data_IF_762536748344
#
_entry.id   IF_762536748344
#
_cell.length_a   1.000
_cell.length_b   1.000
_cell.length_c   1.000
_cell.angle_alpha   90.00
_cell.angle_beta   90.00
_cell.angle_gamma   90.00
#
_symmetry.space_group_name_H-M   'P 1'
#
loop_
_entity.id
_entity.type
_entity.pdbx_description
1 polymer ?
#
# COMPACT_ATOMS: atom_id res chain seq x y z
N UNK A 1 -27.93 -49.91 27.84
CA UNK A 1 -29.51 -48.57 27.10
C UNK A 1 -29.35 -47.28 27.79
N UNK A 2 -29.09 -46.50 26.68
CA UNK A 2 -29.11 -45.24 27.34
C UNK A 2 -28.25 -44.14 28.14
N UNK A 3 -27.81 -42.62 27.83
CA UNK A 3 -28.37 -42.11 26.09
C UNK A 3 -26.52 -41.13 26.45
N UNK A 4 -25.49 -40.76 26.51
CA UNK A 4 -24.76 -39.33 26.60
C UNK A 4 -24.91 -38.50 25.83
N UNK A 5 -25.35 -37.48 26.43
CA UNK A 5 -25.60 -35.66 25.95
C UNK A 5 -24.61 -35.65 25.18
N UNK A 6 -24.25 -35.68 23.55
CA UNK A 6 -23.52 -35.18 23.02
C UNK A 6 -23.81 -33.27 22.64
N UNK A 7 -23.07 -32.82 23.61
CA UNK A 7 -23.17 -31.50 23.36
C UNK A 7 -22.62 -30.89 22.11
N UNK A 8 -23.40 -30.92 21.29
CA UNK A 8 -23.26 -30.08 20.09
C UNK A 8 -23.03 -28.70 20.56
N UNK A 9 -21.18 -28.60 20.22
CA UNK A 9 -20.58 -27.13 19.97
C UNK A 9 -21.60 -26.42 18.75
N UNK A 10 -22.10 -25.16 18.63
CA UNK A 10 -22.94 -24.39 18.15
C UNK A 10 -21.87 -23.99 17.66
N UNK A 11 -21.60 -24.33 16.46
CA UNK A 11 -20.57 -23.26 15.34
C UNK A 11 -20.83 -22.13 15.67
N UNK A 12 -19.95 -21.11 15.88
CA UNK A 12 -20.60 -19.66 16.22
C UNK A 12 -20.38 -19.50 14.78
N UNK A 13 -21.44 -18.80 13.80
CA UNK A 13 -21.50 -18.51 12.96
C UNK A 13 -20.63 -16.90 12.97
N UNK A 14 -19.44 -17.08 12.34
CA UNK A 14 -18.71 -16.31 12.17
C UNK A 14 -19.58 -15.16 11.22
N UNK A 15 -19.61 -13.49 11.83
CA UNK A 15 -20.21 -12.79 10.79
C UNK A 15 -19.75 -12.89 9.92
N UNK A 16 -20.97 -12.83 8.96
CA UNK A 16 -20.36 -13.24 7.47
C UNK A 16 -20.28 -11.93 7.19
N UNK A 17 -19.16 -12.52 6.60
CA UNK A 17 -17.95 -11.48 5.62
C UNK A 17 -18.87 -10.40 4.65
N UNK A 18 -18.72 -9.45 4.95
CA UNK A 18 -19.41 -8.11 3.58
C UNK A 18 -19.05 -8.38 2.34
N UNK A 19 -20.15 -8.69 1.62
CA UNK A 19 -20.41 -8.32 -0.07
C UNK A 19 -19.87 -7.40 -0.81
N UNK A 20 -18.77 -7.21 -1.26
CA UNK A 20 -17.86 -6.40 -1.93
C UNK A 20 -18.94 -5.75 -3.31
N UNK A 21 -19.41 -4.38 -3.39
CA UNK A 21 -20.25 -3.69 -4.57
C UNK A 21 -19.05 -3.98 -5.97
N UNK A 22 -20.08 -3.86 -6.83
CA UNK A 22 -19.10 -4.09 -8.33
C UNK A 22 -18.21 -3.25 -8.48
N UNK A 23 -18.70 -2.17 -7.96
CA UNK A 23 -18.11 -0.73 -8.17
C UNK A 23 -16.51 -1.03 -7.35
N UNK A 24 -16.77 -1.42 -5.72
CA UNK A 24 -15.55 -1.85 -4.93
C UNK A 24 -14.37 -2.16 -6.10
N UNK A 25 -14.69 -3.24 -6.64
CA UNK A 25 -14.26 -4.72 -6.82
C UNK A 25 -13.35 -3.78 -8.57
N UNK A 26 -14.44 -3.40 -8.97
CA UNK A 26 -13.59 -2.64 -10.31
C UNK A 26 -12.44 -1.62 -10.01
N UNK A 27 -12.84 -1.24 -8.80
CA UNK A 27 -12.13 0.28 -8.63
C UNK A 27 -10.70 -0.44 -7.64
N UNK A 28 -10.50 -1.84 -7.39
CA UNK A 28 -9.40 -2.60 -6.90
C UNK A 28 -8.68 -3.14 -8.13
N UNK A 29 -9.78 -3.58 -9.23
CA UNK A 29 -8.86 -3.72 -10.63
C UNK A 29 -8.21 -2.90 -10.98
N UNK A 30 -9.03 -1.92 -11.41
CA UNK A 30 -8.01 -1.11 -12.28
C UNK A 30 -7.00 -0.02 -11.31
N UNK A 31 -7.04 -0.14 -9.89
CA UNK A 31 -5.80 0.41 -9.38
C UNK A 31 -4.63 -0.64 -9.57
N UNK A 32 -4.92 -1.71 -9.70
CA UNK A 32 -4.05 -2.40 -10.10
C UNK A 32 -3.52 -2.47 -11.27
N UNK A 33 -4.31 -2.39 -12.57
CA UNK A 33 -3.76 -2.03 -13.72
C UNK A 33 -2.90 -0.79 -14.14
N UNK A 34 -3.70 0.19 -12.98
CA UNK A 34 -2.88 1.28 -13.72
C UNK A 34 -1.71 1.45 -12.48
N UNK A 35 -1.33 0.81 -11.19
CA UNK A 35 0.24 0.56 -10.84
C UNK A 35 1.10 -0.28 -12.38
N UNK A 36 0.35 -0.88 -12.87
CA UNK A 36 1.05 -2.04 -13.61
C UNK A 36 1.52 -1.25 -14.76
N UNK A 37 0.69 -0.21 -14.99
CA UNK A 37 0.62 0.44 -16.41
C UNK A 37 1.94 1.37 -16.32
N UNK A 38 2.16 2.03 -15.12
CA UNK A 38 2.83 3.10 -15.02
C UNK A 38 4.55 2.37 -14.28
N UNK A 39 4.75 1.04 -14.07
CA UNK A 39 6.03 0.17 -13.81
C UNK A 39 6.28 0.41 -12.33
N UNK A 40 4.96 0.88 -11.49
CA UNK A 40 5.18 1.04 -10.08
C UNK A 40 4.62 -1.02 -9.29
N UNK A 41 4.33 -1.69 -10.11
CA UNK A 41 4.73 -3.27 -10.41
C UNK A 41 4.56 -3.79 -10.98
N UNK A 42 5.03 -5.08 -10.85
CA UNK A 42 5.60 -6.23 -11.71
C UNK A 42 4.72 -7.49 -11.75
N UNK A 43 5.17 -8.60 -11.52
CA UNK A 43 4.75 -10.25 -11.34
C UNK A 43 4.11 -9.94 -10.16
N UNK A 44 4.48 -9.40 -9.34
CA UNK A 44 4.59 -9.15 -7.68
C UNK A 44 4.17 -7.65 -7.35
N UNK A 45 3.00 -7.76 -6.64
CA UNK A 45 2.42 -6.56 -5.83
C UNK A 45 0.92 -6.64 -5.56
N UNK A 46 0.05 -6.13 -4.76
CA UNK A 46 -1.06 -6.00 -4.52
C UNK A 46 -1.58 -4.75 -3.85
N UNK A 47 -2.93 -4.73 -4.36
CA UNK A 47 -3.14 -3.51 -3.72
C UNK A 47 -4.67 -4.15 -2.97
N UNK A 48 -5.45 -3.17 -1.81
CA UNK A 48 -6.70 -3.29 -1.11
C UNK A 48 -6.78 -2.05 -1.22
N UNK A 49 -8.55 -2.05 -0.57
CA UNK A 49 -9.72 -1.01 -0.45
C UNK A 49 -10.10 -1.51 0.67
N UNK A 50 -10.19 -0.93 2.34
CA UNK A 50 -10.92 -1.16 3.13
C UNK A 50 -12.41 -1.01 3.28
N UNK A 51 -13.17 -1.98 3.34
CA UNK A 51 -14.58 -2.44 2.98
C UNK A 51 -15.40 -1.74 4.57
N UNK A 52 -15.24 -2.17 5.79
CA UNK A 52 -15.79 -1.27 6.72
C UNK A 52 -14.31 -1.76 7.84
N UNK A 53 -15.03 -1.25 9.20
CA UNK A 53 -14.10 -1.67 10.27
C UNK A 53 -13.35 -2.60 10.68
N UNK A 54 -14.23 -4.18 10.11
CA UNK A 54 -13.31 -5.02 10.16
C UNK A 54 -12.93 -6.05 9.15
N UNK A 55 -13.21 -5.72 7.85
CA UNK A 55 -12.53 -5.89 6.57
C UNK A 55 -12.07 -5.22 5.74
N UNK A 56 -11.37 -5.87 4.87
CA UNK A 56 -10.81 -5.05 3.17
C UNK A 56 -10.82 -5.95 2.10
N UNK A 57 -10.84 -5.55 1.06
CA UNK A 57 -11.22 -6.47 -0.23
C UNK A 57 -9.32 -6.16 -0.86
N UNK A 58 -8.79 -7.18 -1.58
CA UNK A 58 -7.50 -7.26 -1.88
C UNK A 58 -7.57 -7.83 -3.35
N UNK A 59 -6.47 -7.21 -4.56
CA UNK A 59 -6.63 -7.71 -5.37
C UNK A 59 -6.46 -9.51 -5.52
N UNK A 60 -6.68 -9.23 -7.09
CA UNK A 60 -6.56 -11.10 -7.00
C UNK A 60 -5.31 -11.29 -7.41
N UNK A 61 -4.45 -12.71 -6.38
CA UNK A 61 -3.36 -13.05 -6.36
C UNK A 61 -2.10 -13.20 -7.56
N UNK A 62 -2.51 -12.26 -8.41
CA UNK A 62 -1.36 -12.68 -9.61
C UNK A 62 -1.19 -11.05 -10.17
N UNK A 63 -0.10 -11.24 -11.24
CA UNK A 63 0.18 -10.41 -11.30
C UNK A 63 -0.74 -8.57 -12.01
N UNK A 64 -0.77 -7.81 -11.71
CA UNK A 64 -1.76 -7.20 -11.55
C UNK A 64 -2.07 -5.97 -12.32
N UNK A 65 -1.19 -6.42 -13.60
CA UNK A 65 -1.17 -5.73 -14.82
C UNK A 65 -2.11 -6.57 -15.82
N UNK A 66 -2.38 -8.17 -15.86
CA UNK A 66 -3.14 -9.07 -15.99
C UNK A 66 -4.12 -9.66 -15.69
N UNK A 67 -4.93 -8.21 -14.66
CA UNK A 67 -6.15 -9.04 -13.62
C UNK A 67 -7.55 -8.20 -14.92
N UNK A 68 -7.90 -9.07 -15.11
CA UNK A 68 -9.38 -9.12 -16.02
C UNK A 68 -10.51 -8.44 -15.31
N UNK A 69 -11.64 -7.85 -16.25
CA UNK A 69 -12.34 -7.63 -15.11
C UNK A 69 -13.47 -8.58 -14.38
N UNK A 70 -13.24 -9.73 -14.73
CA UNK A 70 -14.12 -11.06 -13.70
C UNK A 70 -13.20 -11.53 -12.59
N UNK A 71 -12.04 -11.02 -12.77
CA UNK A 71 -11.03 -11.62 -11.64
C UNK A 71 -11.62 -11.37 -10.01
N UNK A 72 -11.57 -12.56 -9.59
CA UNK A 72 -12.46 -12.38 -7.93
C UNK A 72 -11.19 -11.80 -7.44
N UNK A 73 -11.67 -10.52 -6.26
CA UNK A 73 -10.85 -10.18 -5.40
C UNK A 73 -11.36 -10.76 -3.87
N UNK A 74 -10.36 -10.56 -3.39
CA UNK A 74 -10.87 -11.36 -2.28
C UNK A 74 -11.10 -10.74 -0.90
N UNK A 75 -12.14 -10.77 0.04
CA UNK A 75 -12.23 -10.41 1.28
C UNK A 75 -11.66 -10.61 2.77
N UNK A 76 -10.78 -9.80 2.86
CA UNK A 76 -9.68 -10.25 4.28
C UNK A 76 -10.34 -9.68 5.73
N UNK A 77 -10.50 -10.40 6.76
CA UNK A 77 -10.67 -9.94 7.85
C UNK A 77 -9.75 -9.15 8.45
N UNK A 78 -9.81 -8.42 9.49
CA UNK A 78 -8.59 -8.04 10.42
C UNK A 78 -8.34 -8.79 11.61
N UNK A 79 -9.41 -9.93 11.88
CA UNK A 79 -8.83 -10.84 12.94
C UNK A 79 -9.47 -12.17 12.66
N UNK A 80 -8.93 -11.99 11.83
CA UNK A 80 -9.01 -13.81 10.96
C UNK A 80 -7.51 -14.23 10.70
N UNK A 81 -7.93 -15.51 10.47
CA UNK A 81 -6.86 -16.24 9.69
C UNK A 81 -6.93 -15.10 7.90
N UNK A 82 -5.86 -15.03 7.14
CA UNK A 82 -6.03 -15.01 6.60
C UNK A 82 -6.54 -16.08 5.09
N UNK A 83 -7.78 -15.46 4.31
CA UNK A 83 -8.39 -16.98 3.03
C UNK A 83 -7.59 -17.67 2.42
N UNK A 84 -7.94 -18.77 2.27
CA UNK A 84 -6.63 -19.39 1.33
C UNK A 84 -6.86 -18.97 0.07
N UNK A 85 -5.38 -18.96 -0.64
CA UNK A 85 -4.57 -18.05 -1.93
C UNK A 85 -4.67 -16.81 -1.61
N UNK A 86 -4.72 -16.25 -0.84
CA UNK A 86 -4.16 -15.20 -0.48
C UNK A 86 -2.51 -14.25 -0.05
N UNK A 87 -2.01 -14.19 -0.71
CA UNK A 87 -0.71 -13.66 -0.69
C UNK A 87 -0.23 -13.28 0.39
N UNK A 88 0.77 -14.09 1.35
CA UNK A 88 1.42 -14.10 2.70
C UNK A 88 1.34 -12.63 3.06
N UNK A 89 2.16 -11.53 2.47
CA UNK A 89 2.54 -10.30 2.76
C UNK A 89 1.12 -9.35 2.83
N UNK A 90 0.07 -9.93 2.42
CA UNK A 90 -1.53 -9.08 2.63
C UNK A 90 -1.52 -8.70 3.90
N UNK A 91 -0.78 -9.54 5.03
CA UNK A 91 -0.89 -9.41 6.46
C UNK A 91 0.06 -7.89 6.92
N UNK A 92 0.72 -7.31 6.18
CA UNK A 92 1.02 -5.87 6.23
C UNK A 92 0.03 -4.55 6.19
N UNK A 93 -0.91 -5.33 5.18
CA UNK A 93 -2.39 -4.39 4.98
C UNK A 93 -3.13 -4.45 5.96
N UNK A 94 -3.33 -5.62 6.51
CA UNK A 94 -4.09 -6.19 7.73
C UNK A 94 -3.89 -5.06 9.37
N UNK A 95 -2.43 -5.00 9.34
CA UNK A 95 -1.81 -4.63 10.22
C UNK A 95 -1.72 -2.98 10.00
N UNK A 96 -1.87 -2.34 9.04
CA UNK A 96 -1.41 -0.95 8.87
C UNK A 96 -3.59 -0.59 8.94
N UNK A 97 -4.28 -1.60 8.26
CA UNK A 97 -5.85 -1.15 8.83
C UNK A 97 -6.21 -1.12 10.05
N UNK A 98 -5.75 -2.36 10.95
CA UNK A 98 -5.68 -2.06 12.59
C UNK A 98 -5.65 -1.18 13.37
N UNK A 99 -4.40 -0.83 12.63
CA UNK A 99 -3.76 0.53 13.43
C UNK A 99 -3.99 1.97 13.31
N UNK A 100 -4.45 1.82 11.73
CA UNK A 100 -4.64 3.11 11.17
C UNK A 100 -6.13 3.13 10.65
N UNK A 101 -7.34 3.13 11.56
CA UNK A 101 -8.89 3.29 11.10
C UNK A 101 -9.15 4.57 9.76
N UNK A 102 -8.44 5.71 9.70
CA UNK A 102 -8.57 6.32 8.52
C UNK A 102 -8.05 5.86 7.86
N UNK A 103 -7.28 5.12 7.43
CA UNK A 103 -6.99 4.40 6.04
C UNK A 103 -7.69 3.75 5.28
N UNK A 104 -7.92 4.08 4.15
CA UNK A 104 -8.91 3.29 3.16
C UNK A 104 -8.31 2.25 1.91
N UNK A 105 -7.30 2.74 2.01
CA UNK A 105 -6.29 2.16 0.57
C UNK A 105 -4.98 1.76 1.30
N UNK A 106 -4.00 0.69 1.22
CA UNK A 106 -2.54 0.17 1.20
C UNK A 106 -2.54 -0.54 -0.45
N UNK A 107 -0.93 0.46 -0.65
CA UNK A 107 -0.60 -0.41 -2.13
C UNK A 107 0.57 -0.87 -1.18
N UNK A 108 1.50 -2.44 -1.46
CA UNK A 108 2.23 -2.38 -1.99
C UNK A 108 3.13 -2.96 -3.05
N UNK A 109 3.98 -2.36 -3.16
CA UNK A 109 4.64 -2.18 -4.86
C UNK A 109 6.24 -1.92 -4.53
N UNK A 110 6.87 -2.48 -6.02
CA UNK A 110 8.13 -2.66 -6.20
C UNK A 110 8.86 -1.20 -7.10
N UNK A 111 8.61 0.11 -7.02
CA UNK A 111 8.69 1.90 -7.87
C UNK A 111 10.44 1.23 -8.51
N UNK A 112 10.90 1.39 -9.44
CA UNK A 112 11.99 1.25 -9.41
C UNK A 112 13.29 2.08 -8.81
N UNK A 113 13.21 3.21 -8.84
CA UNK A 113 14.24 4.07 -7.95
C UNK A 113 13.96 3.91 -6.59
N UNK A 114 12.79 4.11 -6.06
CA UNK A 114 12.50 3.67 -4.56
C UNK A 114 13.70 2.15 -4.38
N UNK A 115 13.18 1.27 -5.42
CA UNK A 115 14.30 0.01 -4.93
C UNK A 115 15.58 0.21 -5.13
N UNK A 116 16.07 0.51 -6.01
CA UNK A 116 17.80 1.26 -6.22
C UNK A 116 18.02 2.10 -5.13
N UNK A 117 17.41 3.42 -4.63
CA UNK A 117 17.68 3.81 -3.56
C UNK A 117 18.12 3.19 -2.19
N UNK A 118 16.89 2.40 -2.52
CA UNK A 118 16.88 1.19 -0.96
C UNK A 118 17.89 0.18 -0.85
N UNK A 119 19.10 0.05 -1.92
CA UNK A 119 20.44 -0.97 -2.07
C UNK A 119 21.19 -0.52 -0.86
N UNK A 120 20.87 1.45 -0.98
CA UNK A 120 21.81 2.01 -0.19
C UNK A 120 21.07 2.35 1.15
N UNK A 121 20.11 1.78 1.65
CA UNK A 121 19.89 2.48 3.09
C UNK A 121 19.24 3.99 3.18
N UNK A 122 18.94 4.45 1.58
CA UNK A 122 18.45 5.85 1.35
C UNK A 122 17.26 5.61 0.93
N UNK A 123 16.39 6.88 1.75
CA UNK A 123 14.74 6.91 1.02
C UNK A 123 14.40 8.02 0.87
N UNK A 124 13.83 8.79 -0.10
CA UNK A 124 13.75 10.11 -0.42
C UNK A 124 13.26 11.34 0.46
N UNK A 125 14.07 12.41 0.28
CA UNK A 125 13.62 13.32 0.75
C UNK A 125 12.83 14.49 0.18
N UNK A 126 11.77 15.34 1.18
CA UNK A 126 11.18 16.35 0.63
C UNK A 126 11.83 17.41 -0.36
N UNK A 127 12.88 17.33 -1.33
CA UNK A 127 13.12 17.90 -2.42
C UNK A 127 12.44 18.89 -3.19
N UNK A 128 10.78 18.44 -3.76
CA UNK A 128 9.98 19.49 -4.61
C UNK A 128 8.69 18.53 -4.20
N UNK A 129 7.42 19.13 -5.10
CA UNK A 129 6.53 19.47 -4.36
C UNK A 129 5.58 17.58 -4.07
N UNK A 130 6.14 16.57 -4.61
CA UNK A 130 5.98 15.41 -4.54
C UNK A 130 5.97 14.81 -3.42
N UNK A 131 7.54 14.95 -3.47
CA UNK A 131 8.42 14.71 -1.66
C UNK A 131 7.52 14.90 -0.63
N UNK A 132 7.01 16.19 -0.91
CA UNK A 132 6.50 17.19 0.26
C UNK A 132 5.35 16.07 0.85
N UNK A 133 4.42 15.00 0.15
CA UNK A 133 4.12 13.59 1.08
C UNK A 133 4.68 13.02 2.28
N UNK A 134 5.84 13.13 1.77
CA UNK A 134 6.97 12.19 3.06
C UNK A 134 7.75 12.58 3.57
N UNK A 135 7.45 13.69 3.98
CA UNK A 135 8.54 14.41 5.20
C UNK A 135 8.48 14.39 6.70
N UNK A 136 9.52 13.76 7.68
CA UNK A 136 10.42 14.20 6.87
C UNK A 136 11.59 13.48 5.77
N UNK A 137 11.29 12.20 5.67
CA UNK A 137 11.15 11.07 4.28
C UNK A 137 10.42 9.57 5.54
N UNK A 138 9.95 9.48 3.86
CA UNK A 138 9.52 7.37 4.34
C UNK A 138 10.97 6.91 5.62
N UNK A 139 10.29 5.99 6.18
CA UNK A 139 10.94 5.27 6.88
C UNK A 139 11.55 3.99 6.51
N UNK A 140 12.69 3.37 6.90
CA UNK A 140 13.42 2.04 6.01
C UNK A 140 13.12 0.71 6.71
N UNK A 141 12.37 0.10 6.51
CA UNK A 141 12.02 -1.43 6.58
C UNK A 141 13.66 -1.93 6.91
N UNK A 142 14.90 -2.17 7.03
CA UNK A 142 16.60 -2.79 6.47
C UNK A 142 16.40 -4.13 6.94
N UNK A 143 14.75 -4.91 6.42
CA UNK A 143 15.04 -6.40 6.52
C UNK A 143 14.73 -6.95 4.90
N UNK A 144 15.97 -7.52 4.25
CA UNK A 144 15.77 -7.89 2.78
C UNK A 144 14.83 -9.04 3.13
N UNK A 145 14.02 -9.81 4.07
CA UNK A 145 13.24 -11.00 3.76
C UNK A 145 12.07 -11.08 3.18
N UNK A 146 11.48 -11.74 2.75
CA UNK A 146 10.08 -11.67 2.44
C UNK A 146 9.32 -11.60 3.93
N UNK A 147 8.39 -10.87 3.85
CA UNK A 147 7.82 -10.66 5.32
C UNK A 147 6.43 -11.83 4.67
N UNK A 148 6.75 -12.82 5.97
CA UNK A 148 5.67 -14.33 5.65
C UNK A 148 5.18 -14.67 6.82
N UNK A 149 5.43 -13.72 8.22
CA UNK A 149 4.76 -14.01 9.42
C UNK A 149 4.04 -12.65 9.91
N UNK A 150 2.95 -12.94 10.87
CA UNK A 150 1.92 -11.74 11.63
C UNK A 150 3.39 -11.00 12.71
N UNK A 151 4.25 -11.32 13.10
CA UNK A 151 4.98 -10.18 14.24
C UNK A 151 5.88 -9.56 12.86
N UNK A 152 6.57 -9.77 11.87
CA UNK A 152 7.22 -9.29 11.16
C UNK A 152 6.36 -7.87 10.88
N UNK A 153 4.95 -8.60 10.20
CA UNK A 153 3.77 -7.30 9.14
C UNK A 153 3.34 -6.27 10.76
N UNK A 154 3.34 -6.46 11.59
CA UNK A 154 3.05 -6.02 12.81
C UNK A 154 4.36 -4.86 13.11
N UNK A 155 5.28 -5.32 13.67
CA UNK A 155 6.63 -4.46 13.40
C UNK A 155 6.64 -3.35 12.38
N UNK A 156 6.62 -3.73 11.00
CA UNK A 156 6.52 -3.21 9.90
C UNK A 156 5.41 -2.11 9.95
N UNK A 157 4.41 -2.44 10.72
CA UNK A 157 3.61 -1.51 10.21
C UNK A 157 3.41 -0.79 11.55
N UNK A 158 4.11 -0.74 12.55
CA UNK A 158 4.65 -0.14 13.89
C UNK A 158 5.40 0.85 13.47
N UNK A 159 6.82 0.16 12.61
CA UNK A 159 7.83 1.19 12.05
C UNK A 159 7.62 2.64 11.20
N UNK A 160 6.28 2.10 10.29
CA UNK A 160 5.28 2.47 9.56
C UNK A 160 4.86 4.15 10.09
N UNK A 161 4.36 4.06 11.45
CA UNK A 161 3.49 5.09 12.07
C UNK A 161 2.24 5.52 11.17
N UNK A 162 2.59 6.88 11.65
CA UNK A 162 1.84 7.75 10.95
C UNK A 162 2.80 8.27 9.51
N UNK A 163 3.75 7.74 8.91
CA UNK A 163 4.15 8.15 7.75
C UNK A 163 3.06 7.51 6.41
N UNK A 164 2.99 8.16 5.41
CA UNK A 164 2.10 7.59 3.98
C UNK A 164 2.94 6.66 3.57
N UNK A 165 4.21 6.18 3.42
CA UNK A 165 4.81 5.44 3.12
C UNK A 165 5.87 4.79 3.92
N UNK A 166 6.40 3.67 3.71
CA UNK A 166 7.81 2.54 4.68
C UNK A 166 8.68 2.03 3.15
N UNK A 167 9.58 2.15 3.41
CA UNK A 167 10.48 1.82 1.91
C UNK A 167 11.23 0.48 2.74
N UNK A 168 10.96 -0.46 2.02
CA UNK A 168 11.60 -1.56 2.25
C UNK A 168 12.99 -2.37 1.69
N UNK A 169 14.04 -2.26 2.05
CA UNK A 169 15.45 -2.33 1.81
C UNK A 169 15.35 -3.27 0.78
N UNK A 170 15.60 -3.53 -0.64
CA UNK A 170 15.72 -4.58 -1.69
C UNK A 170 14.48 -5.48 -2.21
N UNK A 171 12.76 -4.89 -1.84
CA UNK A 171 12.05 -5.28 -1.38
C UNK A 171 10.86 -4.02 -2.06
N UNK A 172 11.35 -3.03 -2.25
CA UNK A 172 10.31 -1.58 -2.39
C UNK A 172 9.87 -0.92 -1.54
N UNK A 173 8.10 -1.28 -1.33
CA UNK A 173 7.50 -0.19 -0.52
C UNK A 173 6.30 -0.51 -0.37
N UNK A 174 5.82 0.16 0.73
CA UNK A 174 4.19 0.22 1.16
C UNK A 174 3.77 1.25 1.81
N UNK A 175 2.64 1.84 0.51
CA UNK A 175 1.92 3.14 0.77
C UNK A 175 0.63 3.02 1.06
N UNK A 176 -0.14 3.95 2.26
CA UNK A 176 -1.05 4.19 2.88
C UNK A 176 -1.61 5.63 2.29
N UNK A 177 -3.05 5.38 2.05
CA UNK A 177 -3.44 6.96 1.87
C UNK A 177 -5.39 6.82 2.46
N UNK A 178 -5.92 7.62 2.44
CA UNK A 178 -7.50 7.56 3.12
C UNK A 178 -8.65 7.08 2.09
N UNK A 179 -8.04 6.64 0.81
CA UNK A 179 -8.36 5.63 0.01
C UNK A 179 -7.85 5.14 -0.85
N UNK A 180 -8.39 3.84 -1.69
CA UNK A 180 -7.36 3.35 -2.76
C UNK A 180 -6.79 4.44 -3.96
N UNK A 181 -7.46 5.10 -3.91
CA UNK A 181 -6.93 6.37 -5.32
C UNK A 181 -5.90 7.06 -4.66
N UNK A 182 -6.04 7.62 -3.04
CA UNK A 182 -5.19 8.08 -2.60
C UNK A 182 -3.74 7.04 -2.21
N UNK A 183 -3.70 6.45 -2.05
CA UNK A 183 -2.59 5.21 -1.83
C UNK A 183 -1.85 5.05 -3.10
N UNK A 184 -2.61 4.87 -4.63
CA UNK A 184 -2.10 4.72 -5.44
C UNK A 184 -1.06 6.47 -6.56
N UNK A 185 -1.74 7.30 -5.89
CA UNK A 185 -1.24 8.54 -6.32
C UNK A 185 -0.02 8.49 -5.34
N UNK A 186 0.07 8.55 -4.09
CA UNK A 186 1.04 8.20 -3.21
C UNK A 186 2.14 7.23 -3.91
N UNK A 187 1.85 5.93 -4.63
CA UNK A 187 2.92 5.17 -5.28
C UNK A 187 3.83 6.09 -6.10
N UNK A 188 3.29 6.49 -6.79
CA UNK A 188 3.81 6.83 -7.92
C UNK A 188 4.55 8.46 -7.45
N UNK A 189 4.15 9.58 -6.62
CA UNK A 189 4.81 10.39 -6.07
C UNK A 189 5.60 9.94 -5.40
N UNK A 190 5.84 8.69 -4.52
CA UNK A 190 6.92 8.24 -3.95
C UNK A 190 8.00 7.57 -4.84
N UNK A 191 7.91 7.36 -6.15
CA UNK A 191 8.84 6.77 -7.42
C UNK A 191 9.43 8.18 -7.98
N UNK A 192 8.45 9.39 -7.88
CA UNK A 192 8.52 10.33 -8.43
C UNK A 192 9.71 11.33 -7.31
N UNK A 193 9.67 11.17 -5.93
CA UNK A 193 10.16 11.58 -4.96
C UNK A 193 12.04 11.09 -4.97
N UNK A 194 12.12 9.46 -5.25
CA UNK A 194 12.93 8.77 -5.15
C UNK A 194 13.53 9.06 -6.88
N UNK A 195 13.08 9.80 -7.73
CA UNK A 195 13.84 9.81 -8.78
C UNK A 195 14.56 11.17 -8.82
N UNK A 196 14.16 11.83 -8.06
CA UNK A 196 14.73 13.13 -7.72
C UNK A 196 15.90 13.17 -6.68
N UNK A 197 15.67 12.48 -5.88
CA UNK A 197 16.39 11.97 -4.59
C UNK A 197 17.93 11.07 -5.67
N UNK A 198 17.24 10.44 -6.47
CA UNK A 198 18.74 9.58 -7.19
C UNK A 198 19.36 10.32 -8.16
N UNK A 199 18.58 11.57 -9.26
CA UNK A 199 19.36 12.01 -10.06
C UNK A 199 20.33 13.35 -9.20
N UNK A 200 19.62 14.23 -8.00
CA UNK A 200 20.47 14.41 -7.31
C UNK A 200 21.68 13.83 -7.03
N UNK A 201 21.62 12.80 -6.44
CA UNK A 201 22.91 11.95 -6.01
C UNK A 201 23.69 11.65 -7.09
N UNK A 202 23.51 11.26 -8.04
CA UNK A 202 24.03 10.68 -9.39
C UNK A 202 24.69 12.41 -9.82
N UNK A 203 23.70 13.33 -10.12
CA UNK A 203 24.70 15.01 -10.34
C UNK A 203 25.81 15.59 -9.23
N UNK A 204 25.55 15.07 -8.36
CA UNK A 204 26.80 15.13 -7.12
C UNK A 204 26.05 16.51 -6.57
N UNK A 205 24.52 17.05 -6.25
CA UNK A 205 24.14 17.80 -5.62
C UNK A 205 23.12 17.58 -4.51
N UNK A 206 22.97 16.56 -4.11
CA UNK A 206 22.16 15.85 -3.34
C UNK A 206 22.85 16.81 -1.71
N UNK A 207 24.12 16.64 -1.46
CA UNK A 207 23.87 16.99 -0.23
C UNK A 207 23.87 18.69 -0.29
N UNK A 208 24.27 19.77 -0.90
CA UNK A 208 24.12 20.97 -1.09
C UNK A 208 22.64 21.31 -1.34
N UNK A 209 21.73 20.34 -1.97
CA UNK A 209 20.33 20.80 -2.42
C UNK A 209 19.46 20.85 -1.10
N UNK A 210 18.79 22.13 -1.37
CA UNK A 210 17.78 22.01 -0.22
C UNK A 210 16.61 21.42 -0.63
N UNK A 211 16.23 21.14 1.27
CA UNK A 211 14.65 20.34 1.37
C UNK A 211 13.81 20.45 2.17
N UNK A 212 12.62 20.54 2.08
CA UNK A 212 11.90 20.72 2.44
C UNK A 212 11.85 21.52 3.85
N UNK A 213 11.73 22.06 4.86
CA UNK A 213 11.35 22.27 6.40
C UNK A 213 9.93 21.48 6.55
N UNK A 214 9.83 21.07 7.66
CA UNK A 214 8.64 20.69 8.11
C UNK A 214 7.39 21.56 7.86
N UNK A 215 7.46 22.70 7.80
CA UNK A 215 6.17 23.66 7.75
C UNK A 215 5.81 23.57 5.88
N UNK A 216 7.07 24.14 5.47
CA UNK A 216 7.13 24.28 4.23
C UNK A 216 6.42 23.09 3.51
N UNK A 217 7.11 21.49 3.90
CA UNK A 217 6.67 20.19 3.42
C UNK A 217 4.54 19.96 3.66
N UNK A 218 4.28 20.52 5.24
CA UNK A 218 2.89 20.95 5.28
C UNK A 218 2.36 21.44 4.57
N UNK A 219 2.83 22.47 4.33
CA UNK A 219 1.91 23.71 3.26
C UNK A 219 1.92 22.91 1.89
N UNK A 220 2.57 22.61 1.64
CA UNK A 220 2.80 21.77 0.10
C UNK A 220 2.08 20.78 0.16
N UNK A 221 2.14 19.96 0.69
CA UNK A 221 1.08 18.72 0.63
C UNK A 221 -0.32 18.59 1.00
N UNK A 222 -0.32 19.34 -0.22
CA UNK A 222 -2.48 19.68 0.16
C UNK A 222 -2.82 18.87 -0.88
N UNK A 223 -4.15 18.26 -1.03
CA UNK A 223 -5.01 18.04 -1.75
C UNK A 223 -5.94 18.81 -2.46
N UNK A 224 -5.87 20.02 -2.01
CA UNK A 224 -6.79 21.31 -2.95
C UNK A 224 -6.41 21.21 -4.22
N UNK A 225 -7.79 21.71 -5.00
CA UNK A 225 -7.53 21.71 -6.28
C UNK A 225 -7.54 20.83 -7.29
N UNK A 226 -8.48 19.86 -7.46
CA UNK A 226 -8.54 18.51 -7.86
C UNK A 226 -7.06 17.58 -7.94
N UNK A 227 -6.30 17.87 -6.96
CA UNK A 227 -5.05 16.97 -7.57
C UNK A 227 -5.11 15.68 -7.18
N UNK A 228 -5.62 14.94 -6.29
CA UNK A 228 -5.82 13.81 -6.26
C UNK A 228 -6.61 13.38 -7.50
N UNK A 229 -7.98 14.13 -7.71
CA UNK A 229 -8.81 13.17 -8.97
C UNK A 229 -7.96 13.59 -10.47
N UNK A 230 -7.07 14.69 -10.67
CA UNK A 230 -6.00 14.90 -12.20
C UNK A 230 -5.23 13.57 -11.92
N UNK A 231 -4.36 13.24 -10.78
CA UNK A 231 -3.42 12.19 -10.53
C UNK A 231 -4.60 10.62 -11.21
N UNK A 232 -5.23 10.55 -10.46
CA UNK A 232 -6.00 9.51 -10.11
C UNK A 232 -6.32 9.19 -12.00
N UNK A 233 -7.73 10.27 -12.65
CA UNK A 233 -7.27 10.33 -13.91
C UNK A 233 -6.47 9.96 -14.91
N UNK A 234 -5.33 10.49 -14.34
CA UNK A 234 -4.15 10.22 -15.80
C UNK A 234 -3.57 9.00 -15.18
N UNK A 235 -3.47 8.64 -14.08
CA UNK A 235 -3.04 7.23 -13.82
C UNK A 235 -3.74 5.90 -14.66
N UNK A 236 -5.15 6.08 -14.44
CA UNK A 236 -6.19 5.08 -14.52
C UNK A 236 -6.55 5.67 -15.97
N UNK A 237 -6.25 6.39 -17.33
CA UNK A 237 -6.64 6.65 -18.51
C UNK A 237 -6.27 5.52 -19.38
N UNK A 238 -7.42 4.83 -20.24
CA UNK A 238 -7.00 3.81 -20.78
C UNK A 238 -5.91 3.98 -22.31
N UNK A 239 -4.96 3.74 -22.48
CA UNK A 239 -4.19 3.52 -23.79
C UNK A 239 -4.38 2.28 -24.54
#
# INVERSE_FOLDING_TARGET
MGRQAQHRRIQQVSPTSPRPSAAQEDLVRQAGRALARHGLVHAYGHCSLRLDVGHFLVSPPKPLGLVADDDACSVVSLDGPLPEGVLGEVRIHREIYRRRPEIGGVIRSMPQRVMTLGTARITPQPRHGFGSYFAPQPPLWDDPQLLRNDEQAAALAEQMGAARAIVMRGNGAVTAGKSLEEAVVLTWYLEDAARVEFEARAAGIAEAGVVFGEAEAAQRATWSGAILERMWAYLTAAR
#
